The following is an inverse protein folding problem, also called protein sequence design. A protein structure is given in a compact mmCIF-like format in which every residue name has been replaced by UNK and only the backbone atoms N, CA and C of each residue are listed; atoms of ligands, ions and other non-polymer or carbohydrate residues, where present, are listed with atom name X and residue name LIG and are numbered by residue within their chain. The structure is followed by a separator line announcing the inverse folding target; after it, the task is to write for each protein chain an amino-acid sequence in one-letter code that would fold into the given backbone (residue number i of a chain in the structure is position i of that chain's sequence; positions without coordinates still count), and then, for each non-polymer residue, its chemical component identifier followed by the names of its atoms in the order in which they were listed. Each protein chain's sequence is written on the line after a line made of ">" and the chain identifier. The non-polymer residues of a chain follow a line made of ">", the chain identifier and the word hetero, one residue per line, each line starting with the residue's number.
data_IF_115585851454
#
_entry.id   IF_115585851454
#
_cell.length_a   1.000
_cell.length_b   1.000
_cell.length_c   1.000
_cell.angle_alpha   90.00
_cell.angle_beta   90.00
_cell.angle_gamma   90.00
#
_symmetry.space_group_name_H-M   'P 1'
#
loop_
_entity.id
_entity.type
_entity.pdbx_description
1 polymer ?
#
# COMPACT_ATOMS: atom_id res chain seq x y z
N UNK A 1 -3.47 6.18 4.35
CA UNK A 1 -4.04 5.27 3.32
C UNK A 1 -4.89 4.18 3.72
N UNK A 2 -4.50 3.03 4.47
CA UNK A 2 -4.90 1.88 5.18
C UNK A 2 -5.63 2.03 5.98
N UNK A 3 -5.55 2.99 7.28
CA UNK A 3 -6.54 3.15 8.43
C UNK A 3 -7.68 3.92 7.52
N UNK A 4 -7.54 5.04 6.44
CA UNK A 4 -8.48 6.13 5.74
C UNK A 4 -9.86 4.58 5.04
N UNK A 5 -9.09 3.74 4.82
CA UNK A 5 -10.17 2.50 3.78
C UNK A 5 -10.80 1.79 4.77
N UNK A 6 -10.43 1.43 6.11
CA UNK A 6 -10.59 0.67 7.16
C UNK A 6 -12.00 1.65 8.02
N UNK A 7 -11.68 2.82 8.21
CA UNK A 7 -12.11 4.01 9.08
C UNK A 7 -13.75 3.61 8.55
N UNK A 8 -13.64 4.37 6.68
CA UNK A 8 -14.56 3.94 6.44
C UNK A 8 -15.72 2.98 5.78
N UNK A 9 -14.70 1.88 5.88
CA UNK A 9 -15.48 0.28 5.47
C UNK A 9 -16.38 0.37 7.03
N UNK A 10 -16.10 1.07 8.11
CA UNK A 10 -16.72 0.43 9.57
C UNK A 10 -17.26 1.39 9.23
N UNK A 11 -17.44 2.70 9.45
CA UNK A 11 -18.42 3.13 9.83
C UNK A 11 -19.50 3.12 8.90
N UNK A 12 -19.56 2.82 7.51
CA UNK A 12 -20.78 2.16 6.48
C UNK A 12 -21.10 1.11 7.35
N UNK A 13 -20.04 -0.02 7.41
CA UNK A 13 -20.66 -1.16 7.82
C UNK A 13 -21.66 -0.63 9.03
N UNK A 14 -21.23 -0.10 9.94
CA UNK A 14 -21.99 -0.18 10.99
C UNK A 14 -23.17 1.39 11.48
N UNK A 15 -22.91 2.22 10.36
CA UNK A 15 -23.90 3.17 10.39
C UNK A 15 -25.19 3.36 9.10
N UNK A 16 -24.60 2.89 8.06
CA UNK A 16 -25.70 2.58 7.01
C UNK A 16 -26.19 1.20 6.51
N UNK A 17 -27.26 1.07 6.62
CA UNK A 17 -28.36 0.03 5.80
C UNK A 17 -28.30 -0.21 3.81
N UNK A 18 -27.86 -1.27 2.91
CA UNK A 18 -28.09 -0.88 2.18
C UNK A 18 -29.09 -2.10 2.00
N UNK A 19 -30.23 -1.08 1.63
CA UNK A 19 -31.37 -1.72 0.62
C UNK A 19 -31.47 -2.06 -0.87
N UNK A 20 -31.07 -3.70 -0.73
CA UNK A 20 -31.48 -3.66 -2.45
C UNK A 20 -32.78 -4.09 -3.11
N UNK A 21 -33.65 -3.44 -3.76
CA UNK A 21 -34.75 -3.61 -4.27
C UNK A 21 -34.45 -4.52 -5.66
N UNK A 22 -35.53 -5.52 -5.73
CA UNK A 22 -35.34 -6.76 -6.46
C UNK A 22 -36.21 -6.91 -7.34
N UNK A 23 -36.44 -6.40 -8.59
CA UNK A 23 -37.28 -6.32 -9.60
C UNK A 23 -38.24 -7.74 -9.49
N UNK A 24 -37.54 -8.85 -9.56
CA UNK A 24 -38.22 -10.30 -9.82
C UNK A 24 -37.54 -11.13 -9.38
N UNK A 25 -36.88 -10.96 -8.11
CA UNK A 25 -35.75 -11.52 -7.24
C UNK A 25 -34.77 -12.34 -7.85
N UNK A 26 -33.77 -11.99 -9.38
CA UNK A 26 -32.50 -12.20 -9.51
C UNK A 26 -32.30 -10.81 -10.21
N UNK A 27 -33.11 -9.39 -10.60
CA UNK A 27 -32.16 -8.54 -11.22
C UNK A 27 -32.32 -7.44 -10.13
N UNK A 28 -31.69 -7.04 -9.32
CA UNK A 28 -31.33 -5.33 -8.52
C UNK A 28 -31.76 -4.06 -9.70
N UNK A 29 -32.75 -3.62 -8.70
CA UNK A 29 -33.50 -2.00 -9.49
C UNK A 29 -32.79 -1.59 -9.14
N UNK A 30 -32.60 -0.95 -7.65
CA UNK A 30 -32.24 0.15 -7.07
C UNK A 30 -31.39 -0.04 -5.59
N UNK A 31 -30.16 0.10 -5.90
CA UNK A 31 -29.73 0.31 -4.22
C UNK A 31 -29.68 1.74 -3.49
N UNK A 32 -30.53 1.20 -2.54
CA UNK A 32 -30.79 2.42 -1.80
C UNK A 32 -29.81 2.59 -0.70
N UNK A 33 -28.82 3.53 -0.64
CA UNK A 33 -27.95 3.38 0.85
C UNK A 33 -28.68 4.52 1.58
N UNK A 34 -29.28 4.00 3.04
CA UNK A 34 -30.07 4.55 4.23
C UNK A 34 -28.67 4.95 5.86
N UNK A 35 -28.18 5.45 5.65
CA UNK A 35 -27.19 5.88 6.73
C UNK A 35 -27.93 6.85 7.89
N UNK A 36 -27.52 6.84 9.30
CA UNK A 36 -27.82 7.58 10.19
C UNK A 36 -26.96 8.86 9.59
N UNK A 37 -27.56 9.75 9.77
CA UNK A 37 -27.47 11.72 9.74
C UNK A 37 -25.88 11.64 10.57
N UNK A 38 -25.51 10.88 11.72
CA UNK A 38 -24.45 10.66 12.23
C UNK A 38 -23.36 9.98 11.66
N UNK A 39 -23.55 9.29 10.93
CA UNK A 39 -22.87 7.93 9.93
C UNK A 39 -21.45 9.30 8.88
N UNK A 40 -23.13 9.88 7.93
CA UNK A 40 -23.04 10.69 7.04
C UNK A 40 -21.69 11.87 7.36
N UNK A 41 -22.22 12.70 8.67
CA UNK A 41 -21.13 13.61 9.18
C UNK A 41 -19.56 13.07 9.70
N UNK A 42 -19.84 11.50 9.85
CA UNK A 42 -18.61 11.22 10.56
C UNK A 42 -17.44 10.51 9.24
N UNK A 43 -18.23 10.16 8.08
CA UNK A 43 -18.02 9.92 6.67
C UNK A 43 -17.20 11.23 5.64
N UNK A 44 -18.18 12.26 5.64
CA UNK A 44 -17.57 13.17 5.41
C UNK A 44 -16.14 13.81 6.15
N UNK A 45 -16.18 13.76 7.09
CA UNK A 45 -14.77 14.36 8.17
C UNK A 45 -13.84 13.65 7.73
N UNK A 46 -13.75 12.40 8.05
CA UNK A 46 -12.75 11.34 7.62
C UNK A 46 -12.26 11.32 5.74
N UNK A 47 -12.93 11.36 5.25
CA UNK A 47 -13.34 12.11 3.60
C UNK A 47 -12.12 12.88 3.81
N UNK A 48 -12.45 13.88 4.26
CA UNK A 48 -11.64 15.24 4.23
C UNK A 48 -10.17 15.08 4.82
N UNK A 49 -9.99 14.71 6.36
CA UNK A 49 -8.82 14.32 6.74
C UNK A 49 -8.10 12.84 5.83
N UNK A 50 -8.89 11.95 5.02
CA UNK A 50 -8.13 11.65 4.05
C UNK A 50 -7.31 11.76 2.62
N UNK A 51 -8.24 12.78 1.82
CA UNK A 51 -7.84 13.37 1.00
C UNK A 51 -6.61 14.46 1.26
N UNK A 52 -6.81 14.98 2.35
CA UNK A 52 -5.61 15.98 2.77
C UNK A 52 -4.24 15.24 3.27
N UNK A 53 -4.12 14.36 3.61
CA UNK A 53 -2.80 13.48 3.80
C UNK A 53 -2.57 12.15 2.59
N UNK A 54 -3.47 12.25 1.71
CA UNK A 54 -3.45 11.94 0.12
C UNK A 54 -2.23 12.86 -0.40
N UNK A 55 -2.87 14.16 -0.52
CA UNK A 55 -2.25 15.28 -1.20
C UNK A 55 -1.05 16.14 -0.99
N UNK A 56 -0.50 15.60 0.35
CA UNK A 56 0.65 15.67 0.72
C UNK A 56 1.80 14.25 0.98
N UNK A 57 0.95 12.94 0.71
CA UNK A 57 1.92 11.80 -0.17
C UNK A 57 1.67 11.17 -1.00
N UNK A 58 0.67 10.33 -1.78
CA UNK A 58 0.55 9.42 -2.53
C UNK A 58 0.46 10.10 -3.77
N UNK A 59 -0.29 11.57 -3.47
CA UNK A 59 -0.71 12.53 -4.70
C UNK A 59 1.03 12.88 -4.85
N UNK A 60 1.54 13.71 -4.65
CA UNK A 60 2.83 14.46 -5.67
C UNK A 60 4.00 12.93 -5.34
N UNK A 61 4.22 12.51 -4.15
CA UNK A 61 5.40 11.54 -4.30
C UNK A 61 5.16 10.51 -5.15
N UNK A 62 3.84 9.86 -6.02
CA UNK A 62 4.18 9.37 -6.64
C UNK A 62 4.79 9.70 -8.45
N UNK A 63 4.42 10.99 -8.32
CA UNK A 63 4.71 11.55 -9.81
C UNK A 63 6.49 12.06 -9.65
N UNK A 64 6.62 12.78 -8.23
CA UNK A 64 8.26 13.06 -8.22
C UNK A 64 8.88 11.85 -8.58
N UNK A 65 8.82 10.57 -7.43
CA UNK A 65 9.61 9.04 -7.37
C UNK A 65 9.83 8.59 -8.90
N UNK A 66 8.48 8.66 -9.45
CA UNK A 66 8.73 7.99 -10.73
C UNK A 66 9.81 8.92 -11.58
N UNK A 67 9.65 10.02 -11.71
CA UNK A 67 10.71 11.27 -12.59
C UNK A 67 12.37 10.82 -11.89
N UNK A 68 12.55 10.48 -10.77
CA UNK A 68 13.46 10.25 -9.52
C UNK A 68 14.42 8.76 -9.80
N UNK A 69 13.70 7.72 -9.91
CA UNK A 69 14.09 6.55 -10.49
C UNK A 69 14.84 5.87 -11.50
N UNK A 70 14.57 6.55 -12.74
CA UNK A 70 15.45 6.25 -14.08
C UNK A 70 16.48 7.25 -14.17
N UNK A 71 17.16 6.80 -14.71
CA UNK A 71 18.65 6.63 -15.49
C UNK A 71 18.23 7.95 -16.13
N UNK A 72 19.27 9.27 -16.32
CA UNK A 72 19.04 10.05 -17.07
C UNK A 72 19.02 9.73 -19.08
N UNK A 73 20.02 9.09 -19.35
CA UNK A 73 19.62 8.31 -20.79
C UNK A 73 18.20 7.48 -21.18
N UNK A 74 17.34 7.21 -20.06
CA UNK A 74 15.99 6.59 -20.74
C UNK A 74 14.79 7.26 -20.15
N UNK A 75 15.06 8.72 -18.84
CA UNK A 75 13.98 8.96 -18.01
C UNK A 75 12.71 9.13 -18.75
N UNK A 76 13.20 10.09 -20.15
CA UNK A 76 11.78 10.93 -20.83
C UNK A 76 10.59 9.64 -21.23
N UNK A 77 11.24 8.39 -21.37
CA UNK A 77 10.63 7.61 -22.51
C UNK A 77 10.02 6.64 -20.75
N UNK A 78 10.84 6.03 -20.45
CA UNK A 78 10.60 5.73 -19.02
C UNK A 78 9.37 6.07 -17.83
N UNK A 79 9.16 7.80 -18.08
CA UNK A 79 8.22 8.51 -17.11
C UNK A 79 6.85 8.41 -18.28
N UNK A 80 6.94 8.57 -19.17
CA UNK A 80 6.10 8.65 -20.26
C UNK A 80 5.45 7.21 -20.43
N UNK A 81 6.16 6.23 -20.45
CA UNK A 81 5.52 4.74 -20.19
C UNK A 81 4.56 4.63 -18.72
N UNK A 82 5.23 5.14 -17.92
CA UNK A 82 5.01 5.11 -16.04
C UNK A 82 3.21 5.68 -16.21
N UNK A 83 3.27 6.82 -16.80
CA UNK A 83 2.18 7.95 -16.80
C UNK A 83 0.78 7.28 -17.70
N UNK A 84 1.52 6.84 -19.18
CA UNK A 84 0.66 5.76 -19.64
C UNK A 84 -0.17 4.65 -18.85
N UNK A 85 0.91 4.35 -18.02
CA UNK A 85 0.11 2.99 -17.56
C UNK A 85 -0.53 3.64 -16.10
N UNK A 86 -0.54 4.34 -15.65
CA UNK A 86 -1.54 5.15 -14.83
C UNK A 86 -2.66 5.31 -15.08
N UNK A 87 -3.08 6.33 -16.47
CA UNK A 87 -4.02 6.74 -17.09
C UNK A 87 -4.87 5.21 -17.32
N UNK A 88 -4.08 4.16 -17.99
CA UNK A 88 -4.26 3.12 -18.79
C UNK A 88 -5.25 2.01 -17.32
N UNK A 89 -4.32 2.06 -16.16
CA UNK A 89 -5.07 1.55 -14.93
C UNK A 89 -6.26 2.51 -14.28
N UNK A 90 -6.25 3.42 -14.23
CA UNK A 90 -7.45 4.40 -13.96
C UNK A 90 -8.68 4.00 -14.61
N UNK A 91 -8.67 3.89 -16.57
CA UNK A 91 -9.34 3.16 -17.18
C UNK A 91 -10.01 2.03 -16.94
N UNK A 92 -9.15 0.56 -16.56
CA UNK A 92 -8.69 -0.10 -16.25
C UNK A 92 -9.82 -0.41 -14.73
N UNK A 93 -9.84 0.50 -13.72
CA UNK A 93 -10.36 0.14 -12.88
C UNK A 93 -11.81 0.98 -12.77
N UNK A 94 -12.29 1.81 -13.30
CA UNK A 94 -13.71 2.25 -13.97
C UNK A 94 -14.51 0.92 -14.12
N UNK A 95 -13.60 0.16 -15.09
CA UNK A 95 -14.87 -1.14 -15.84
C UNK A 95 -14.39 -2.39 -15.14
N UNK A 96 -13.63 -2.52 -13.83
CA UNK A 96 -13.66 -3.39 -12.58
C UNK A 96 -14.53 -3.44 -12.25
N UNK A 97 -14.26 -1.82 -11.27
CA UNK A 97 -15.71 -1.46 -10.40
C UNK A 97 -17.09 -1.49 -11.02
N UNK A 98 -17.64 -1.24 -12.51
CA UNK A 98 -18.56 -1.96 -12.64
C UNK A 98 -18.74 -3.13 -12.39
N UNK A 99 -17.75 -4.28 -12.78
CA UNK A 99 -17.94 -5.70 -12.90
C UNK A 99 -18.42 -6.06 -11.13
N UNK A 100 -16.96 -5.46 -10.41
CA UNK A 100 -17.66 -6.07 -8.79
C UNK A 100 -18.85 -5.21 -8.33
N UNK A 101 -19.58 -4.57 -8.98
CA UNK A 101 -20.81 -4.00 -8.33
C UNK A 101 -21.76 -4.97 -7.02
N UNK A 102 -21.96 -6.38 -7.68
CA UNK A 102 -22.03 -6.89 -6.40
C UNK A 102 -21.84 -6.66 -5.40
N UNK A 103 -20.26 -6.58 -4.92
CA UNK A 103 -19.64 -6.47 -3.36
C UNK A 103 -20.01 -5.21 -2.86
N UNK A 104 -20.91 -4.40 -3.53
CA UNK A 104 -21.62 -3.42 -2.48
C UNK A 104 -19.97 -2.53 -2.17
N UNK A 105 -20.52 -1.17 -1.86
CA UNK A 105 -19.40 -0.36 -1.49
C UNK A 105 -18.71 -0.60 -0.35
N UNK A 106 -19.12 -1.10 0.99
CA UNK A 106 -18.40 -1.53 2.12
C UNK A 106 -17.31 -2.38 1.39
N UNK A 107 -17.72 -3.61 0.49
CA UNK A 107 -16.79 -4.24 0.44
C UNK A 107 -15.50 -3.78 -0.64
N UNK A 108 -16.06 -2.75 -1.72
CA UNK A 108 -15.14 -2.00 -2.16
C UNK A 108 -14.02 -1.44 -1.21
N UNK A 109 -14.17 -0.58 -0.16
CA UNK A 109 -13.58 -0.34 0.62
C UNK A 109 -12.12 -1.30 1.66
N UNK A 110 -12.91 -2.51 1.38
CA UNK A 110 -12.00 -3.27 2.22
C UNK A 110 -11.51 -4.16 1.15
N UNK A 111 -11.78 -3.77 0.02
CA UNK A 111 -10.49 -4.48 -0.98
C UNK A 111 -9.59 -3.76 -1.30
N UNK A 112 -9.70 -1.87 -1.61
CA UNK A 112 -9.36 -0.99 -1.57
C UNK A 112 -8.13 -1.12 -0.57
N UNK A 113 -8.89 -1.29 1.19
CA UNK A 113 -7.84 -1.13 2.00
C UNK A 113 -6.95 -2.26 1.57
N UNK A 114 -7.45 -3.28 1.37
CA UNK A 114 -5.81 -4.61 1.00
C UNK A 114 -5.41 -4.26 -0.14
N UNK A 115 -5.42 -3.28 -0.85
CA UNK A 115 -4.84 -3.43 -2.25
C UNK A 115 -3.47 -2.38 -1.83
N UNK A 116 -3.87 -1.19 -0.73
CA UNK A 116 -3.17 -0.16 -0.59
C UNK A 116 -2.62 -0.96 0.62
N UNK A 117 -2.51 -1.53 1.19
CA UNK A 117 -1.49 -2.30 2.32
C UNK A 117 -0.70 -3.15 1.15
N UNK A 118 -1.09 -3.67 0.14
CA UNK A 118 -0.26 -4.52 -0.94
C UNK A 118 1.04 -2.90 -1.39
N UNK A 119 0.36 -2.25 -1.90
CA UNK A 119 1.14 -1.31 -2.16
C UNK A 119 1.84 -0.85 -1.03
N UNK A 120 1.80 -0.74 -0.10
CA UNK A 120 3.11 -0.32 1.47
C UNK A 120 3.73 -1.20 1.37
N UNK A 121 3.45 -2.37 1.16
CA UNK A 121 4.66 -3.37 1.52
C UNK A 121 5.60 -3.58 0.48
N UNK A 122 5.14 -3.31 -0.89
CA UNK A 122 5.82 -2.96 -2.59
C UNK A 122 6.99 -1.82 -1.96
N UNK A 123 6.44 -0.61 -1.23
CA UNK A 123 7.31 -0.08 -1.43
C UNK A 123 7.98 0.29 -0.31
N UNK A 124 7.56 -0.16 0.95
CA UNK A 124 8.97 -0.72 1.67
C UNK A 124 9.87 -1.78 1.53
N UNK A 125 10.07 -2.32 0.68
CA UNK A 125 10.58 -3.55 0.31
C UNK A 125 11.38 -3.46 -1.10
N UNK A 126 10.70 -2.77 -2.13
CA UNK A 126 11.17 -2.20 -3.34
C UNK A 126 11.30 -0.63 -4.01
N UNK A 127 10.92 -0.09 -2.82
CA UNK A 127 11.35 1.23 -3.20
C UNK A 127 12.69 1.94 -2.46
N UNK A 128 13.81 2.30 -3.34
CA UNK A 128 15.06 2.42 -1.89
C UNK A 128 14.57 4.44 -1.77
N UNK A 129 15.09 5.10 -0.70
CA UNK A 129 14.81 6.53 -0.66
C UNK A 129 15.48 6.98 -1.83
N UNK A 130 15.41 7.94 -2.25
CA UNK A 130 15.76 8.69 -2.98
C UNK A 130 16.44 10.16 -2.62
N UNK A 131 15.58 10.96 -1.72
CA UNK A 131 15.93 12.00 -1.37
C UNK A 131 16.97 12.46 -1.09
N UNK A 132 18.08 13.44 -1.55
CA UNK A 132 19.20 14.10 -1.73
C UNK A 132 20.31 13.19 -2.49
N UNK A 133 19.69 12.12 -3.30
CA UNK A 133 20.59 11.68 -4.36
C UNK A 133 20.55 12.60 -5.55
N UNK A 134 21.90 13.09 -6.32
CA UNK A 134 22.30 12.83 -7.54
C UNK A 134 21.55 12.96 -8.58
N UNK A 135 20.80 12.67 -9.69
CA UNK A 135 19.80 12.15 -10.22
C UNK A 135 21.20 11.00 -11.47
N UNK A 136 22.33 11.41 -11.20
CA UNK A 136 23.44 10.60 -12.10
C UNK A 136 23.73 9.32 -11.38
N UNK A 137 23.77 9.56 -9.73
CA UNK A 137 24.38 8.12 -8.74
C UNK A 137 22.84 7.62 -7.83
N UNK A 138 21.98 7.59 -9.15
CA UNK A 138 20.80 6.88 -9.04
C UNK A 138 20.61 5.70 -9.13
N UNK A 139 21.66 5.00 -10.13
CA UNK A 139 21.70 3.60 -10.22
C UNK A 139 22.64 2.90 -9.34
N UNK A 140 23.67 3.64 -8.69
CA UNK A 140 24.46 3.19 -7.76
C UNK A 140 23.49 3.13 -5.81
N UNK A 141 22.36 4.02 -6.07
CA UNK A 141 21.34 3.50 -4.75
C UNK A 141 20.80 2.56 -4.81
N UNK A 142 20.02 1.84 -6.09
CA UNK A 142 19.34 0.81 -6.41
C UNK A 142 20.44 -0.28 -6.10
N UNK A 143 21.25 -0.58 -6.18
CA UNK A 143 22.60 -1.61 -6.05
C UNK A 143 22.96 -1.70 -4.64
N UNK A 144 23.15 -0.93 -3.79
CA UNK A 144 23.01 -0.65 -2.37
C UNK A 144 21.84 -1.34 -1.44
N UNK A 145 20.75 -0.99 -2.22
CA UNK A 145 19.67 -1.25 -1.82
C UNK A 145 19.77 -2.61 -1.96
N UNK A 146 19.58 -3.30 -3.33
CA UNK A 146 19.18 -4.64 -3.46
C UNK A 146 20.65 -5.13 -2.40
N UNK A 147 22.09 -4.76 -2.49
CA UNK A 147 22.55 -5.53 -1.48
C UNK A 147 22.24 -5.58 0.17
N UNK A 148 21.70 -4.14 0.66
CA UNK A 148 21.41 -4.08 1.92
C UNK A 148 19.99 -5.26 2.41
N UNK A 149 19.27 -5.43 1.08
CA UNK A 149 17.98 -6.23 1.49
C UNK A 149 18.60 -7.82 1.47
N UNK A 150 19.33 -8.01 0.61
CA UNK A 150 19.97 -9.58 0.60
C UNK A 150 20.99 -9.77 1.47
N UNK A 151 21.84 -8.50 2.57
CA UNK A 151 22.15 -8.70 3.74
C UNK A 151 21.33 -9.22 5.06
N UNK A 152 19.83 -8.41 5.16
CA UNK A 152 19.17 -8.31 5.75
C UNK A 152 18.28 -9.71 5.62
N UNK A 153 18.00 -10.22 4.59
CA UNK A 153 17.60 -11.81 4.11
C UNK A 153 18.56 -12.64 4.47
N UNK A 154 19.95 -12.81 4.25
CA UNK A 154 21.15 -13.39 4.84
C UNK A 154 21.16 -13.91 6.86
N UNK A 155 20.64 -12.61 7.27
CA UNK A 155 20.23 -12.48 8.71
C UNK A 155 19.83 -12.61 8.90
N UNK A 156 18.51 -12.93 8.64
CA UNK A 156 17.08 -13.04 9.01
C UNK A 156 17.28 -15.14 8.70
N UNK A 157 17.96 -15.07 7.97
CA UNK A 157 18.27 -16.53 7.14
C UNK A 157 18.90 -17.71 8.12
N UNK A 158 19.98 -16.89 8.88
CA UNK A 158 20.95 -17.11 10.16
C UNK A 158 20.70 -17.88 11.14
N UNK A 159 20.33 -19.01 10.68
CA UNK A 159 19.97 -20.25 11.86
C UNK A 159 20.11 -19.99 13.32
N UNK A 160 19.62 -20.01 14.48
CA UNK A 160 19.72 -19.90 15.60
C UNK A 160 20.34 -20.89 15.83
N UNK A 161 21.42 -21.37 15.79
CA UNK A 161 22.50 -22.10 15.95
C UNK A 161 24.07 -21.81 16.41
N UNK A 162 24.16 -20.80 15.61
CA UNK A 162 26.09 -20.16 16.24
C UNK A 162 25.89 -19.94 17.80
N UNK A 163 24.80 -19.32 18.07
CA UNK A 163 24.57 -18.77 19.47
C UNK A 163 24.88 -19.97 20.75
N UNK A 164 24.72 -21.38 20.13
CA UNK A 164 24.63 -22.56 21.16
C UNK A 164 26.28 -23.16 21.57
N UNK A 165 27.03 -22.62 20.34
CA UNK A 165 28.31 -22.70 20.42
C UNK A 165 29.53 -21.81 21.12
N UNK A 166 28.90 -20.68 21.33
CA UNK A 166 29.64 -19.55 21.94
C UNK A 166 29.20 -20.25 23.38
N UNK A 167 28.49 -20.20 23.69
CA UNK A 167 27.91 -20.45 24.93
C UNK A 167 28.52 -21.53 25.97
N UNK A 168 29.00 -22.64 24.84
CA UNK A 168 29.57 -23.81 25.64
C UNK A 168 31.37 -24.10 25.46
N UNK A 169 31.76 -22.99 24.93
CA UNK A 169 33.33 -22.83 24.96
C UNK A 169 33.77 -21.56 26.22
N UNK A 170 32.85 -20.87 26.68
CA UNK A 170 33.44 -19.85 27.66
C UNK A 170 32.84 -20.53 29.31
N UNK A 171 33.95 -21.79 29.75
CA UNK A 171 33.79 -22.20 30.53
C UNK A 171 35.28 -23.38 30.89
N UNK A 172 35.58 -23.71 30.72
CA UNK A 172 36.76 -23.74 31.34
C UNK A 172 37.62 -22.78 32.51
N UNK A 173 37.97 -23.30 33.57
CA UNK A 173 38.65 -21.99 34.59
C UNK A 173 37.83 -21.45 35.39
N UNK A 174 37.12 -22.24 36.32
CA UNK A 174 36.69 -21.35 37.63
C UNK A 174 36.42 -22.57 38.49
N UNK A 175 36.66 -23.73 38.84
CA UNK A 175 36.60 -24.70 40.22
C UNK A 175 37.98 -25.95 40.23
N UNK A 176 38.55 -25.41 41.00
CA UNK A 176 39.07 -26.03 42.66
C UNK A 176 40.29 -25.52 42.74
N UNK A 177 40.43 -25.18 44.06
CA UNK A 177 41.12 -24.92 44.98
C UNK A 177 42.63 -24.51 44.51
#
# INVERSE_FOLDING_TARGET
>A
MVIGHLVAATVFVTGCDVVKTMINGTTVAEEMVNCKTSSGILMLVFTAIFVAFFAISWGPIAWIYSAEIFPLNVRAKAVSITTGSNWFMGTIMSYILELIAPLGIHGLFYLFSGLTLLAVVFVYLFCPETRGVLLEDIEETFDDFKLKNRTIIKLLRKPCNENRKKSAKVNPIEMKL
#
